data_IF_164821501598
#
_entry.id   IF_164821501598
#
_cell.length_a   1.000
_cell.length_b   1.000
_cell.length_c   1.000
_cell.angle_alpha   90.00
_cell.angle_beta   90.00
_cell.angle_gamma   90.00
#
_symmetry.space_group_name_H-M   'P 1'
#
loop_
_entity.id
_entity.type
_entity.pdbx_description
1 polymer ?
#
# COMPACT_ATOMS: atom_id res chain seq x y z
N UNK A 1 26.77 -2.31 14.86
CA UNK A 1 25.82 -3.35 14.26
C UNK A 1 25.04 -2.90 13.06
N UNK A 2 25.55 -4.23 12.05
CA UNK A 2 24.81 -3.53 10.76
C UNK A 2 23.71 -3.66 10.21
N UNK A 3 23.46 -2.74 9.77
CA UNK A 3 21.51 -2.57 9.29
C UNK A 3 21.48 -3.14 7.95
N UNK A 4 20.72 -4.35 7.91
CA UNK A 4 20.26 -5.13 6.65
C UNK A 4 19.02 -4.16 6.08
N UNK A 5 18.99 -3.34 5.03
CA UNK A 5 18.26 -2.45 4.37
C UNK A 5 17.96 -3.67 3.05
N UNK A 6 17.05 -5.25 3.14
CA UNK A 6 17.09 -5.76 2.48
C UNK A 6 15.81 -5.62 1.36
N UNK A 7 16.03 -5.36 0.15
CA UNK A 7 15.47 -4.40 -0.74
C UNK A 7 15.30 -5.82 -1.54
N UNK A 8 13.83 -5.91 -1.57
CA UNK A 8 13.06 -6.60 -2.46
C UNK A 8 12.62 -6.13 -3.65
N UNK A 9 13.51 -6.43 -4.95
CA UNK A 9 13.35 -5.51 -6.22
C UNK A 9 11.70 -6.25 -6.43
N UNK A 10 10.21 -5.45 -6.13
CA UNK A 10 9.20 -6.07 -6.76
C UNK A 10 9.57 -5.40 -8.34
N UNK A 11 9.39 -6.48 -9.26
CA UNK A 11 9.09 -5.76 -11.00
C UNK A 11 7.74 -6.45 -10.76
N UNK A 12 7.12 -4.68 -10.88
CA UNK A 12 5.57 -4.44 -10.62
C UNK A 12 5.15 -5.05 -11.86
N UNK A 13 3.80 -6.03 -12.40
CA UNK A 13 3.53 -6.09 -13.84
C UNK A 13 3.34 -4.64 -14.33
N UNK A 14 3.12 -4.66 -15.62
CA UNK A 14 3.46 -3.31 -16.84
C UNK A 14 2.53 -2.21 -16.75
N UNK A 15 2.48 -1.73 -15.41
CA UNK A 15 1.81 -0.86 -14.86
C UNK A 15 2.35 0.51 -15.79
N UNK A 16 1.31 1.76 -16.28
CA UNK A 16 1.52 2.71 -17.09
C UNK A 16 1.92 3.66 -16.07
N UNK A 17 3.13 4.02 -16.01
CA UNK A 17 4.24 4.62 -15.32
C UNK A 17 3.91 5.99 -15.63
N UNK A 18 3.08 6.71 -16.75
CA UNK A 18 2.87 7.85 -16.93
C UNK A 18 1.36 8.40 -16.22
N UNK A 19 0.90 7.37 -15.90
CA UNK A 19 0.05 7.93 -14.80
C UNK A 19 0.05 8.26 -13.42
N UNK A 20 1.56 8.26 -12.66
CA UNK A 20 1.88 8.51 -12.01
C UNK A 20 2.95 9.50 -11.57
N UNK A 21 3.92 9.08 -12.55
CA UNK A 21 5.19 10.34 -13.01
C UNK A 21 4.91 11.73 -13.20
N UNK A 22 3.73 12.02 -14.15
CA UNK A 22 3.34 13.73 -14.65
C UNK A 22 2.16 14.24 -13.54
N UNK A 23 2.43 13.61 -12.33
CA UNK A 23 1.01 14.74 -11.48
C UNK A 23 1.79 15.63 -10.36
N UNK A 24 1.11 16.84 -10.34
CA UNK A 24 1.32 17.96 -9.31
C UNK A 24 1.04 17.18 -7.70
N UNK A 25 1.79 16.50 -6.73
CA UNK A 25 1.08 15.92 -5.74
C UNK A 25 0.73 17.06 -4.74
N UNK A 26 -0.38 17.28 -3.91
CA UNK A 26 -0.72 18.12 -2.72
C UNK A 26 0.01 17.69 -1.70
N UNK A 27 -0.30 18.72 -0.76
CA UNK A 27 0.66 17.57 0.91
C UNK A 27 -0.47 16.93 1.60
N UNK A 28 0.14 15.53 1.02
CA UNK A 28 -0.60 14.19 1.73
C UNK A 28 0.00 13.39 2.17
N UNK A 29 -0.78 12.63 3.22
CA UNK A 29 -0.09 11.99 4.20
C UNK A 29 -0.11 10.58 3.22
N UNK A 30 1.02 10.22 2.42
CA UNK A 30 1.13 8.59 1.83
C UNK A 30 1.72 7.98 2.59
N UNK A 31 0.99 6.63 2.55
CA UNK A 31 1.57 5.39 3.28
C UNK A 31 1.82 3.92 2.34
N UNK A 32 2.94 3.84 2.14
CA UNK A 32 3.52 3.08 1.92
C UNK A 32 3.85 1.49 2.46
N UNK A 33 3.22 0.74 1.52
CA UNK A 33 3.32 -0.82 2.14
C UNK A 33 3.54 -1.86 1.63
N UNK A 34 4.39 -2.42 2.04
CA UNK A 34 4.94 -4.10 1.46
C UNK A 34 3.56 -4.91 1.20
N UNK A 35 3.11 -5.89 0.65
CA UNK A 35 2.28 -6.38 0.81
C UNK A 35 1.91 -7.12 2.08
N UNK A 36 0.81 -7.27 2.76
CA UNK A 36 0.55 -7.39 3.79
C UNK A 36 1.72 -7.64 5.15
N UNK A 37 2.26 -6.18 5.45
CA UNK A 37 2.37 -5.54 6.31
C UNK A 37 2.10 -5.47 7.83
N UNK A 38 0.31 -4.91 7.31
CA UNK A 38 -0.28 -4.42 8.59
C UNK A 38 -0.94 -3.32 7.69
N UNK A 39 -1.38 -2.92 6.42
CA UNK A 39 -1.75 -1.86 5.93
C UNK A 39 -3.01 -1.60 6.97
N UNK A 40 -4.09 -2.80 7.10
CA UNK A 40 -5.25 -2.55 7.91
C UNK A 40 -4.84 -1.26 9.01
N UNK A 41 -4.30 -1.80 9.83
CA UNK A 41 -3.54 -0.88 11.12
C UNK A 41 -3.43 0.34 11.01
N UNK A 42 -2.78 0.42 9.98
CA UNK A 42 -1.67 1.46 10.05
C UNK A 42 -2.65 2.28 9.19
N UNK A 43 -3.89 2.21 8.65
CA UNK A 43 -4.85 3.33 8.13
C UNK A 43 -5.44 3.62 9.36
N UNK A 44 -6.18 2.75 10.41
CA UNK A 44 -6.34 3.07 11.41
C UNK A 44 -6.35 3.98 12.17
N UNK A 45 -5.05 3.68 12.69
CA UNK A 45 -3.58 4.16 13.55
C UNK A 45 -3.92 5.62 13.18
N UNK A 46 -3.39 5.90 11.61
CA UNK A 46 -3.13 7.05 10.79
C UNK A 46 -4.34 7.98 10.82
N UNK A 47 -5.96 7.49 10.61
CA UNK A 47 -7.41 7.69 10.74
C UNK A 47 -7.34 8.30 12.47
N UNK A 48 -6.90 7.83 13.59
CA UNK A 48 -7.15 8.47 14.60
C UNK A 48 -6.44 9.24 15.09
N UNK A 49 -5.38 9.09 14.16
CA UNK A 49 -4.27 10.64 14.34
C UNK A 49 -4.87 11.92 13.78
N UNK A 50 -5.51 11.47 12.43
CA UNK A 50 -6.06 12.60 11.65
C UNK A 50 -7.21 13.40 12.19
N UNK A 51 -8.85 12.31 12.87
CA UNK A 51 -9.47 13.27 13.89
C UNK A 51 -9.20 13.34 15.17
N UNK A 52 -8.02 13.39 15.32
CA UNK A 52 -7.80 13.93 16.71
C UNK A 52 -7.93 12.63 17.62
N UNK A 53 -7.88 11.68 17.70
CA UNK A 53 -8.50 10.57 18.42
C UNK A 53 -9.82 10.03 18.39
N UNK A 54 -10.87 11.08 17.84
CA UNK A 54 -12.16 10.72 17.21
C UNK A 54 -12.80 9.32 16.27
N UNK A 55 -13.10 8.37 17.18
CA UNK A 55 -13.48 6.73 16.65
C UNK A 55 -14.40 7.13 15.61
N UNK A 56 -15.26 7.93 15.45
CA UNK A 56 -16.58 8.21 14.74
C UNK A 56 -16.37 8.13 13.15
N UNK A 57 -15.15 8.72 13.01
CA UNK A 57 -14.77 8.54 11.30
C UNK A 57 -14.46 7.25 10.88
N UNK A 58 -13.71 6.53 11.52
CA UNK A 58 -13.11 4.99 11.30
C UNK A 58 -14.22 3.46 11.40
N UNK A 59 -15.38 4.22 12.15
CA UNK A 59 -16.42 3.52 12.39
C UNK A 59 -17.72 3.34 11.81
N UNK A 60 -17.80 4.88 10.98
CA UNK A 60 -18.66 5.31 10.07
C UNK A 60 -18.13 4.97 8.63
N UNK A 61 -16.91 4.87 8.18
CA UNK A 61 -16.15 4.94 6.53
C UNK A 61 -15.73 3.72 6.49
N UNK A 62 -15.72 2.93 5.57
CA UNK A 62 -14.83 1.84 5.51
C UNK A 62 -13.10 2.55 4.98
N UNK A 63 -12.19 1.44 5.18
CA UNK A 63 -10.56 2.22 5.37
C UNK A 63 -10.30 2.16 3.87
N UNK A 64 -10.90 1.54 2.79
CA UNK A 64 -10.26 1.93 1.39
C UNK A 64 -11.26 3.65 1.09
N UNK A 65 -12.13 3.82 1.72
CA UNK A 65 -12.65 4.89 1.24
C UNK A 65 -11.96 6.26 1.90
N UNK A 66 -11.37 5.71 3.22
CA UNK A 66 -10.39 6.71 4.23
C UNK A 66 -9.28 7.03 3.77
N UNK A 67 -8.74 6.04 2.97
CA UNK A 67 -7.18 5.62 2.30
C UNK A 67 -7.72 5.37 1.19
N UNK A 68 -7.95 5.65 0.28
CA UNK A 68 -7.72 5.57 -0.83
C UNK A 68 -6.70 4.65 -1.78
N UNK A 69 -6.53 3.69 -2.79
CA UNK A 69 -5.26 3.16 -2.87
C UNK A 69 -5.13 4.12 -4.51
N UNK A 70 -3.50 4.11 -4.59
CA UNK A 70 -3.29 4.81 -5.64
C UNK A 70 -3.34 3.73 -7.07
N UNK A 71 -3.54 3.01 -7.00
CA UNK A 71 -2.75 1.97 -7.80
C UNK A 71 -4.78 1.76 -8.88
N UNK A 72 -5.57 2.02 -7.60
CA UNK A 72 -7.10 1.87 -8.47
C UNK A 72 -7.44 2.92 -9.34
N UNK A 73 -7.54 2.74 -10.71
CA UNK A 73 -7.90 3.89 -11.62
C UNK A 73 -9.57 4.51 -11.18
N UNK A 74 -10.17 3.47 -10.74
CA UNK A 74 -11.50 4.11 -10.35
C UNK A 74 -11.34 5.49 -9.63
N UNK A 75 -10.17 5.48 -8.37
CA UNK A 75 -9.70 6.34 -7.66
C UNK A 75 -9.10 7.62 -8.22
N UNK A 76 -8.83 8.23 -9.81
CA UNK A 76 -8.56 9.15 -10.33
C UNK A 76 -9.05 10.58 -9.88
N UNK A 77 -10.91 10.14 -9.74
CA UNK A 77 -11.55 11.59 -9.81
C UNK A 77 -11.54 11.89 -8.23
N UNK A 78 -11.71 10.91 -6.70
CA UNK A 78 -11.17 10.90 -5.69
C UNK A 78 -10.35 12.17 -5.65
N UNK A 79 -8.65 12.05 -6.44
CA UNK A 79 -7.75 12.55 -6.00
C UNK A 79 -7.72 13.80 -6.92
N UNK A 80 -8.52 14.27 -7.72
CA UNK A 80 -8.49 15.10 -8.63
C UNK A 80 -10.01 16.34 -7.39
N UNK A 81 -10.66 16.04 -7.05
CA UNK A 81 -11.70 16.57 -6.36
C UNK A 81 -11.73 16.87 -4.72
N UNK A 82 -10.18 16.03 -4.27
CA UNK A 82 -9.76 16.39 -2.74
C UNK A 82 -8.97 17.66 -2.77
N UNK A 83 -9.69 18.22 -2.07
CA UNK A 83 -9.15 19.84 -1.77
C UNK A 83 -8.44 19.72 -0.34
N UNK A 84 -8.58 18.82 -0.06
CA UNK A 84 -8.40 18.67 1.75
C UNK A 84 -7.01 17.47 1.91
N UNK A 85 -5.98 17.31 2.53
CA UNK A 85 -5.10 16.64 2.96
C UNK A 85 -5.52 15.52 3.57
N UNK A 86 -5.60 14.38 2.49
CA UNK A 86 -6.46 13.01 3.30
C UNK A 86 -5.24 11.98 2.95
N UNK A 87 -5.64 10.63 3.63
CA UNK A 87 -4.33 9.90 3.58
C UNK A 87 -4.50 9.00 2.50
N UNK A 88 -3.34 8.50 2.14
CA UNK A 88 -3.48 7.28 0.56
C UNK A 88 -2.54 6.11 1.25
N UNK A 89 -3.30 5.50 0.23
CA UNK A 89 -2.24 4.10 0.61
C UNK A 89 -1.84 3.30 -1.13
N UNK A 90 -0.82 2.74 -0.89
CA UNK A 90 -0.24 2.52 -2.35
C UNK A 90 0.75 0.73 -1.77
N UNK A 91 0.63 0.10 -2.87
CA UNK A 91 1.79 -0.80 -2.74
C UNK A 91 3.05 -0.93 -3.68
N UNK A 92 3.25 0.37 -4.41
CA UNK A 92 3.79 0.21 -5.40
C UNK A 92 4.92 0.77 -4.84
N UNK A 93 6.51 -0.16 -5.82
CA UNK A 93 7.50 0.62 -5.21
C UNK A 93 7.76 1.60 -5.32
N UNK A 94 8.56 2.27 -4.21
CA UNK A 94 9.19 3.62 -4.06
C UNK A 94 9.95 4.55 -5.72
N UNK A 95 10.25 3.55 -6.09
CA UNK A 95 11.03 3.96 -7.17
C UNK A 95 10.17 4.62 -8.46
N UNK A 96 8.93 4.21 -8.61
CA UNK A 96 7.89 4.14 -9.60
C UNK A 96 7.29 6.00 -8.66
N UNK A 97 7.60 6.50 -7.92
CA UNK A 97 6.95 7.27 -7.46
C UNK A 97 7.73 8.92 -7.90
N UNK A 98 6.75 9.96 -8.31
CA UNK A 98 7.69 10.98 -8.90
C UNK A 98 8.40 11.75 -7.84
N UNK A 99 9.36 11.83 -8.32
CA UNK A 99 10.23 12.78 -7.56
C UNK A 99 9.96 13.91 -6.82
N UNK A 100 8.77 14.45 -7.32
CA UNK A 100 7.78 15.47 -6.62
C UNK A 100 7.29 15.02 -5.15
N UNK A 101 7.05 13.86 -5.04
CA UNK A 101 6.39 13.26 -3.70
C UNK A 101 7.52 13.69 -2.16
N UNK A 102 8.90 13.35 -3.34
CA UNK A 102 9.77 13.67 -1.86
C UNK A 102 10.22 14.71 -1.41
N UNK A 103 10.00 15.87 -2.69
CA UNK A 103 9.91 16.69 -2.43
C UNK A 103 8.74 18.09 -1.89
N UNK A 104 7.95 17.40 -1.95
CA UNK A 104 6.60 18.05 -1.40
C UNK A 104 6.55 18.16 0.05
N UNK A 105 5.76 18.86 1.03
CA UNK A 105 5.07 19.06 1.70
C UNK A 105 4.79 17.41 2.40
N UNK A 106 4.37 16.62 1.42
CA UNK A 106 3.66 15.11 1.59
C UNK A 106 4.69 14.44 3.32
N UNK A 107 4.06 13.91 3.84
CA UNK A 107 5.01 12.95 4.51
C UNK A 107 4.57 11.86 4.12
N UNK A 108 6.15 10.62 4.22
CA UNK A 108 5.58 9.62 3.78
C UNK A 108 5.79 8.81 4.44
N UNK A 109 4.72 7.24 4.98
CA UNK A 109 5.77 5.97 6.07
C UNK A 109 5.55 5.36 5.01
N UNK A 110 6.20 4.52 6.01
CA UNK A 110 6.89 2.80 4.67
C UNK A 110 6.76 2.03 5.75
N UNK A 111 6.20 0.95 5.87
CA UNK A 111 5.89 -0.18 6.67
C UNK A 111 6.35 -1.69 6.34
N UNK A 112 7.38 -1.86 6.88
CA UNK A 112 7.94 -3.45 6.81
C UNK A 112 7.65 -4.45 7.66
N UNK A 113 7.89 -5.45 7.25
CA UNK A 113 7.40 -6.53 7.92
C UNK A 113 8.49 -7.40 7.71
N UNK A 114 8.84 -8.36 8.85
CA UNK A 114 9.77 -9.84 8.28
C UNK A 114 9.04 -10.18 7.26
N UNK A 115 9.82 -10.60 5.79
CA UNK A 115 9.28 -11.65 4.94
C UNK A 115 8.63 -13.08 5.03
N UNK A 116 9.45 -13.69 5.69
CA UNK A 116 8.62 -15.13 6.45
C UNK A 116 6.98 -14.63 7.30
N UNK A 117 6.74 -13.77 7.97
CA UNK A 117 5.56 -13.13 8.15
C UNK A 117 4.45 -12.69 7.37
N UNK A 118 5.06 -12.54 6.44
CA UNK A 118 4.14 -11.83 5.02
C UNK A 118 3.38 -12.76 4.17
N UNK A 119 4.87 -14.16 3.61
CA UNK A 119 4.39 -15.21 3.15
C UNK A 119 3.10 -15.85 3.94
N UNK A 120 3.73 -16.35 5.50
CA UNK A 120 2.53 -17.04 5.97
C UNK A 120 0.68 -16.13 5.88
N UNK A 121 0.94 -15.01 6.06
CA UNK A 121 -0.50 -13.95 5.97
C UNK A 121 -0.71 -13.95 4.82
N UNK A 122 0.29 -13.93 3.25
CA UNK A 122 -0.59 -13.56 2.28
C UNK A 122 -1.08 -15.65 1.79
N UNK A 123 -0.39 -16.55 2.31
CA UNK A 123 -1.34 -17.78 2.10
C UNK A 123 -2.30 -18.04 2.72
N UNK A 124 -2.57 -17.31 4.00
CA UNK A 124 -3.91 -17.45 4.91
C UNK A 124 -5.13 -16.57 3.89
N UNK A 125 -4.37 -15.19 3.28
CA UNK A 125 -5.24 -14.20 2.74
C UNK A 125 -5.75 -15.20 1.50
N UNK A 126 -5.00 -15.51 0.43
CA UNK A 126 -5.27 -16.38 -1.01
C UNK A 126 -6.23 -17.29 -0.39
N UNK A 127 -6.17 -18.12 0.39
CA UNK A 127 -6.99 -19.33 1.23
C UNK A 127 -8.31 -18.87 1.78
N UNK A 128 -8.57 -17.93 2.17
CA UNK A 128 -10.07 -16.66 2.37
C UNK A 128 -10.52 -15.81 1.37
N UNK A 129 -9.64 -15.63 0.41
CA UNK A 129 -10.20 -14.74 -0.63
C UNK A 129 -10.79 -15.69 -2.15
N UNK A 130 -12.05 -15.72 -2.31
CA UNK A 130 -12.83 -16.49 -2.98
C UNK A 130 -12.60 -16.20 -4.60
N UNK A 131 -12.12 -14.99 -4.59
CA UNK A 131 -11.21 -14.42 -6.24
C UNK A 131 -10.39 -14.20 -6.32
N UNK A 132 -9.42 -15.47 -5.66
CA UNK A 132 -8.10 -16.00 -5.46
C UNK A 132 -7.93 -17.05 -5.37
N UNK A 133 -8.54 -17.23 -7.39
CA UNK A 133 -8.69 -19.10 -7.82
C UNK A 133 -7.32 -19.32 -7.43
N UNK A 134 -6.17 -19.51 -6.64
CA UNK A 134 -5.17 -20.44 -6.15
C UNK A 134 -5.43 -21.36 -5.44
N UNK A 135 -5.74 -22.33 -6.13
CA UNK A 135 -5.38 -23.84 -5.00
C UNK A 135 -3.34 -24.28 -4.73
N UNK A 136 -2.80 -23.25 -4.56
CA UNK A 136 -1.26 -23.37 -4.56
C UNK A 136 -1.86 -24.35 -2.88
N UNK A 137 -0.22 -25.25 -2.82
CA UNK A 137 -0.22 -25.59 -1.73
C UNK A 137 1.61 -24.16 -1.12
N UNK A 138 1.59 -24.11 0.04
CA UNK A 138 2.42 -23.36 0.64
C UNK A 138 3.73 -23.64 -0.07
N UNK A 139 3.97 -24.77 -0.40
CA UNK A 139 5.34 -24.58 -1.54
C UNK A 139 5.21 -24.05 -2.02
N UNK A 140 4.07 -24.03 -3.20
CA UNK A 140 4.13 -23.37 -4.34
C UNK A 140 3.94 -21.89 -4.09
N UNK A 141 3.30 -21.68 -3.51
CA UNK A 141 3.28 -19.84 -2.96
C UNK A 141 4.95 -19.14 -2.71
N UNK A 142 5.49 -20.41 -1.41
CA UNK A 142 6.85 -19.69 -1.29
C UNK A 142 7.50 -19.81 -2.46
N UNK A 143 7.55 -20.83 -3.39
CA UNK A 143 8.67 -20.46 -4.39
C UNK A 143 8.33 -18.89 -5.51
N UNK A 144 6.83 -19.34 -5.33
CA UNK A 144 6.37 -18.08 -6.56
C UNK A 144 6.82 -16.58 -6.03
N UNK A 145 6.81 -17.04 -3.99
CA UNK A 145 7.01 -15.83 -3.47
C UNK A 145 8.61 -15.12 -3.73
N UNK A 146 9.48 -16.00 -3.60
CA UNK A 146 10.72 -16.47 -3.60
C UNK A 146 11.58 -15.16 -5.35
N UNK A 147 10.17 -15.92 -6.19
CA UNK A 147 10.63 -15.42 -7.80
C UNK A 147 10.12 -13.84 -7.77
N UNK A 148 8.62 -13.36 -6.84
CA UNK A 148 8.55 -11.94 -6.91
C UNK A 148 6.98 -12.15 -7.52
N UNK A 149 6.52 -13.53 -8.24
CA UNK A 149 5.32 -13.90 -8.89
C UNK A 149 4.07 -13.85 -8.22
N UNK A 150 4.55 -13.32 -6.64
CA UNK A 150 3.59 -14.03 -6.03
C UNK A 150 2.02 -13.40 -5.64
N UNK A 151 1.34 -12.37 -6.54
CA UNK A 151 0.92 -11.13 -6.63
C UNK A 151 -0.67 -11.89 -7.48
#
# INVERSE_FOLDING_TARGET
>A
MKSYLFFMVQESLPFPSSLIRDRPFPPFHLIFFNFHAGTHWMIDILSLIYSKGDPTWIKSVPAWKRSPWLEFKNNNEIFKNKKDAGLLASHLPVHLFPKSCFTSKAKMLYVARNPRDILVSLYHFKNQMPFCNVHSTFENLFEEFLQGNDE
#
